data_IF_201504967257
#
_entry.id   IF_201504967257
#
_cell.length_a   1.000
_cell.length_b   1.000
_cell.length_c   1.000
_cell.angle_alpha   90.00
_cell.angle_beta   90.00
_cell.angle_gamma   90.00
#
_symmetry.space_group_name_H-M   'P 1'
#
loop_
_entity.id
_entity.type
_entity.pdbx_description
1 polymer ?
#
# COMPACT_ATOMS: atom_id res chain seq x y z
N UNK A 1 25.93 52.94 51.92
CA UNK A 1 25.19 52.59 51.98
C UNK A 1 24.92 51.91 50.23
N UNK A 2 25.68 50.77 50.18
CA UNK A 2 25.57 49.92 48.64
C UNK A 2 24.74 49.60 48.21
N UNK A 3 23.67 50.27 47.46
CA UNK A 3 22.77 49.41 46.50
C UNK A 3 22.43 47.95 47.03
N UNK A 4 23.14 47.15 46.30
CA UNK A 4 23.30 45.56 46.71
C UNK A 4 23.02 44.90 47.90
N UNK A 5 23.64 45.83 49.29
CA UNK A 5 23.05 45.76 50.09
C UNK A 5 21.40 45.23 50.65
N UNK A 6 20.47 46.20 49.99
CA UNK A 6 19.48 46.00 50.08
C UNK A 6 18.15 44.73 48.98
N UNK A 7 19.31 45.04 48.16
CA UNK A 7 18.11 44.65 46.71
C UNK A 7 18.55 43.05 46.40
N UNK A 8 19.47 42.57 46.97
CA UNK A 8 20.19 41.61 46.35
C UNK A 8 21.32 41.44 44.98
N UNK A 9 22.06 40.37 44.90
CA UNK A 9 22.18 40.76 43.28
C UNK A 9 20.87 39.65 42.43
N UNK A 10 20.58 40.29 41.29
CA UNK A 10 19.94 40.04 40.43
C UNK A 10 19.98 38.01 39.72
N UNK A 11 19.73 37.25 40.33
CA UNK A 11 20.37 35.41 39.79
C UNK A 11 19.61 35.59 38.66
N UNK A 12 20.14 35.39 37.29
CA UNK A 12 19.84 35.10 36.11
C UNK A 12 19.27 33.78 36.05
N UNK A 13 18.06 33.69 36.59
CA UNK A 13 17.87 31.63 35.89
C UNK A 13 17.91 31.48 34.56
N UNK A 14 18.78 31.96 33.84
CA UNK A 14 19.05 31.43 32.50
C UNK A 14 20.71 30.38 32.57
N UNK A 15 21.61 30.14 33.71
CA UNK A 15 22.20 29.66 33.31
C UNK A 15 22.07 27.67 33.41
N UNK A 16 21.12 27.29 32.65
CA UNK A 16 21.28 26.04 32.35
C UNK A 16 22.36 25.05 31.89
N UNK A 17 23.38 24.52 32.54
CA UNK A 17 24.46 23.69 31.67
C UNK A 17 24.18 22.78 30.60
N UNK A 18 22.85 22.40 30.01
CA UNK A 18 22.56 21.60 29.23
C UNK A 18 21.03 22.21 28.57
N UNK A 19 21.35 23.08 27.52
CA UNK A 19 20.35 23.06 26.69
C UNK A 19 21.09 23.10 25.66
N UNK A 20 21.43 21.56 24.84
CA UNK A 20 21.70 21.06 23.18
C UNK A 20 20.67 21.39 22.41
N UNK A 21 21.02 23.07 22.35
CA UNK A 21 20.54 23.72 21.16
C UNK A 21 21.14 22.62 19.86
N UNK A 22 20.72 22.51 18.77
CA UNK A 22 21.04 22.02 17.87
C UNK A 22 21.58 23.23 17.06
N UNK A 23 22.52 22.78 16.40
CA UNK A 23 23.45 24.25 15.85
C UNK A 23 22.79 24.72 14.56
N UNK A 24 22.42 26.03 14.72
CA UNK A 24 21.76 26.93 14.09
C UNK A 24 22.53 26.45 12.40
N UNK A 25 21.73 25.96 11.83
CA UNK A 25 22.44 25.40 10.04
C UNK A 25 21.40 26.72 9.62
N UNK A 26 22.17 27.25 8.63
CA UNK A 26 21.36 28.28 7.73
C UNK A 26 20.63 27.69 6.70
N UNK A 27 19.39 28.68 6.10
CA UNK A 27 18.27 27.61 5.37
C UNK A 27 19.18 27.87 3.87
N UNK A 28 20.44 28.16 3.79
CA UNK A 28 21.13 28.46 2.37
C UNK A 28 21.99 26.98 2.63
N UNK A 29 22.54 26.77 3.86
CA UNK A 29 23.40 25.51 3.70
C UNK A 29 22.46 24.39 3.91
N UNK A 30 20.94 24.28 4.83
CA UNK A 30 20.19 23.73 4.70
C UNK A 30 19.73 22.86 2.96
N UNK A 31 19.35 23.91 2.40
CA UNK A 31 19.66 24.02 0.51
C UNK A 31 20.17 23.56 -0.01
N UNK A 32 21.97 23.57 0.33
CA UNK A 32 23.08 22.87 -0.05
C UNK A 32 23.09 21.57 0.25
N UNK A 33 22.62 21.26 1.63
CA UNK A 33 22.90 19.56 1.73
C UNK A 33 21.19 18.49 1.54
N UNK A 34 20.01 19.17 1.41
CA UNK A 34 19.51 20.05 -0.14
C UNK A 34 20.57 19.05 -0.73
N UNK A 35 20.98 19.77 -2.28
CA UNK A 35 21.03 19.72 -3.47
C UNK A 35 22.15 18.51 -3.82
N UNK A 36 23.04 18.24 -2.67
CA UNK A 36 24.32 17.53 -2.78
C UNK A 36 23.59 16.42 -2.52
N UNK A 37 22.25 15.71 -1.83
CA UNK A 37 22.20 14.33 -1.71
C UNK A 37 21.82 13.27 -2.98
N UNK A 38 22.68 12.92 -3.86
CA UNK A 38 22.42 11.89 -4.89
C UNK A 38 21.18 10.40 -4.47
N UNK A 39 21.24 10.46 -3.00
CA UNK A 39 20.73 9.37 -2.59
C UNK A 39 19.44 9.56 -2.18
N UNK A 40 18.57 11.23 -2.48
CA UNK A 40 17.35 11.33 -1.83
C UNK A 40 16.24 9.96 -2.24
N UNK A 41 16.26 9.68 -3.73
CA UNK A 41 15.12 9.01 -3.63
C UNK A 41 15.42 7.27 -3.92
N UNK A 42 14.68 6.52 -3.51
CA UNK A 42 14.51 5.01 -4.07
C UNK A 42 13.81 4.95 -5.64
N UNK A 43 14.95 4.54 -6.44
CA UNK A 43 14.10 4.00 -8.01
C UNK A 43 12.62 3.46 -7.78
N UNK A 44 12.24 3.44 -8.33
CA UNK A 44 10.86 2.52 -8.92
C UNK A 44 11.16 1.70 -9.88
N UNK A 45 12.55 1.78 -10.94
CA UNK A 45 12.44 0.82 -11.56
C UNK A 45 11.75 1.47 -12.93
N UNK A 46 10.91 2.49 -12.69
CA UNK A 46 9.95 2.47 -13.90
C UNK A 46 10.58 4.45 -13.86
N UNK A 47 11.10 4.25 -15.11
CA UNK A 47 12.01 5.86 -15.46
C UNK A 47 10.67 7.08 -15.21
N UNK A 48 9.35 7.22 -15.89
CA UNK A 48 8.66 8.33 -16.43
C UNK A 48 7.52 8.21 -14.85
N UNK A 49 7.08 7.12 -14.13
CA UNK A 49 6.65 7.05 -12.56
C UNK A 49 8.25 7.78 -11.53
N UNK A 50 9.10 7.54 -11.98
CA UNK A 50 10.23 8.16 -11.07
C UNK A 50 10.43 9.79 -11.15
N UNK A 51 10.41 10.26 -12.40
CA UNK A 51 10.18 11.56 -12.74
C UNK A 51 9.19 12.51 -12.39
N UNK A 52 8.07 11.64 -12.59
CA UNK A 52 6.87 12.47 -11.89
C UNK A 52 7.05 12.49 -10.14
N UNK A 53 7.31 11.47 -9.54
CA UNK A 53 7.82 11.82 -8.05
C UNK A 53 8.76 12.49 -7.98
N UNK A 54 9.80 12.89 -8.98
CA UNK A 54 10.68 13.98 -8.42
C UNK A 54 10.26 15.29 -8.48
N UNK A 55 9.25 15.54 -9.72
CA UNK A 55 8.77 16.56 -10.55
C UNK A 55 8.17 17.76 -9.33
N UNK A 56 7.28 17.26 -7.77
CA UNK A 56 7.60 18.16 -6.60
C UNK A 56 8.58 19.39 -5.86
N UNK A 57 10.01 18.46 -5.96
CA UNK A 57 10.84 19.13 -5.54
C UNK A 57 10.81 19.96 -6.66
N UNK A 58 11.63 21.49 -6.55
CA UNK A 58 11.80 22.23 -7.39
C UNK A 58 12.20 22.22 -8.82
N UNK A 59 12.13 22.44 -9.47
CA UNK A 59 12.64 23.18 -11.43
C UNK A 59 13.32 23.49 -11.01
N UNK A 60 14.86 22.57 -11.17
CA UNK A 60 16.25 23.35 -11.19
C UNK A 60 16.65 24.13 -12.40
N UNK A 61 16.59 25.26 -12.70
CA UNK A 61 16.68 25.40 -14.38
C UNK A 61 17.65 25.18 -15.07
N UNK A 62 18.76 23.95 -14.55
CA UNK A 62 20.25 23.56 -15.38
C UNK A 62 19.68 22.18 -15.80
N UNK A 63 19.14 21.92 -16.32
CA UNK A 63 19.23 20.38 -17.37
C UNK A 63 19.59 18.75 -17.29
N UNK A 64 19.59 18.59 -15.43
CA UNK A 64 20.46 17.76 -15.18
C UNK A 64 18.73 16.80 -14.76
N UNK A 65 18.96 15.98 -15.30
CA UNK A 65 17.40 14.80 -14.95
C UNK A 65 18.02 14.44 -13.65
N UNK A 66 16.89 14.94 -13.41
CA UNK A 66 16.88 14.95 -11.68
C UNK A 66 16.18 13.11 -11.15
N UNK A 67 17.19 12.47 -10.64
CA UNK A 67 16.80 10.83 -10.60
C UNK A 67 15.77 10.93 -9.38
N UNK A 68 14.23 10.92 -9.72
CA UNK A 68 13.18 10.91 -9.06
C UNK A 68 12.99 9.43 -8.41
N UNK A 69 12.07 9.36 -7.46
CA UNK A 69 11.26 8.17 -7.02
C UNK A 69 10.63 8.06 -5.80
N UNK A 70 11.10 7.03 -4.90
CA UNK A 70 10.29 7.43 -3.91
C UNK A 70 11.14 7.89 -2.84
N UNK A 71 10.25 9.13 -2.22
CA UNK A 71 11.73 9.68 -1.62
C UNK A 71 11.88 9.64 0.49
N UNK A 72 12.94 9.43 0.17
CA UNK A 72 13.41 9.31 1.62
C UNK A 72 13.01 10.20 3.10
N UNK A 73 12.74 10.64 4.16
CA UNK A 73 12.40 10.89 5.25
C UNK A 73 11.18 11.02 5.34
N UNK A 74 10.42 10.90 4.33
CA UNK A 74 8.64 10.63 4.05
C UNK A 74 8.15 9.21 3.97
N UNK A 75 6.94 9.51 4.38
CA UNK A 75 5.94 7.95 3.98
C UNK A 75 5.22 7.79 2.73
N UNK A 76 5.17 7.12 2.03
CA UNK A 76 4.86 6.58 0.84
C UNK A 76 3.32 5.68 1.12
N UNK A 77 2.47 6.14 0.68
CA UNK A 77 1.46 5.14 0.79
C UNK A 77 1.53 4.25 -0.82
N UNK A 78 1.54 2.71 -0.54
CA UNK A 78 0.83 2.42 -2.26
C UNK A 78 -0.60 1.54 -1.86
N UNK A 79 -1.29 1.86 -2.69
CA UNK A 79 -2.88 1.03 -2.44
C UNK A 79 -3.21 0.22 -3.28
N UNK A 80 -4.08 -0.57 -3.75
CA UNK A 80 -5.15 -1.50 -4.57
C UNK A 80 -5.36 -2.02 -4.54
N UNK A 81 -6.33 -2.96 -5.19
CA UNK A 81 -6.87 -4.12 -5.02
C UNK A 81 -5.79 -5.27 -4.92
N UNK A 82 -6.40 -6.94 -4.44
CA UNK A 82 -5.85 -7.78 -4.44
C UNK A 82 -4.98 -8.33 -6.12
N UNK A 83 -3.74 -8.91 -6.13
CA UNK A 83 -3.24 -9.37 -7.38
C UNK A 83 -3.03 -8.38 -8.28
N UNK A 84 -3.02 -7.27 -8.08
CA UNK A 84 -2.19 -6.11 -9.02
C UNK A 84 -1.24 -5.42 -8.82
N UNK A 85 -0.07 -6.50 -7.97
CA UNK A 85 1.55 -6.50 -7.70
C UNK A 85 1.93 -5.49 -6.94
N UNK A 86 1.21 -5.06 -5.77
CA UNK A 86 1.73 -4.11 -4.44
C UNK A 86 3.28 -4.78 -4.19
N UNK A 87 2.95 -5.89 -3.52
CA UNK A 87 4.13 -6.79 -3.05
C UNK A 87 5.07 -6.94 -4.02
N UNK A 88 4.97 -7.12 -5.50
CA UNK A 88 6.09 -7.24 -6.18
C UNK A 88 6.73 -5.98 -6.62
N UNK A 89 5.58 -4.66 -6.08
CA UNK A 89 6.70 -3.52 -6.33
C UNK A 89 7.37 -3.14 -4.99
N UNK A 90 6.73 -3.34 -4.12
CA UNK A 90 7.92 -3.45 -3.03
C UNK A 90 9.16 -4.18 -2.88
N UNK A 91 8.79 -5.71 -3.37
CA UNK A 91 10.05 -6.35 -3.37
C UNK A 91 11.17 -5.59 -4.69
N UNK A 92 10.89 -5.01 -5.65
CA UNK A 92 11.58 -4.53 -6.51
C UNK A 92 12.50 -3.19 -5.75
N UNK A 93 11.73 -2.52 -5.01
CA UNK A 93 12.37 -1.17 -4.23
C UNK A 93 12.96 -1.76 -3.43
N UNK A 94 13.10 -2.79 -2.67
CA UNK A 94 13.66 -3.33 -1.66
C UNK A 94 15.08 -4.06 -2.53
N UNK A 95 14.88 -4.65 -3.77
CA UNK A 95 16.07 -5.80 -4.53
C UNK A 95 16.91 -4.43 -4.90
N UNK A 96 16.20 -2.92 -5.47
CA UNK A 96 17.46 -1.91 -5.62
C UNK A 96 18.36 -1.56 -4.49
N UNK A 97 17.22 -1.46 -3.55
CA UNK A 97 18.36 -1.17 -1.78
C UNK A 97 19.22 -1.73 -1.88
N UNK A 98 19.02 -3.02 -1.50
CA UNK A 98 19.81 -4.16 -1.85
C UNK A 98 21.12 -3.98 -2.50
N UNK A 99 21.10 -4.03 -3.63
CA UNK A 99 21.79 -3.74 -5.19
C UNK A 99 22.53 -2.73 -5.00
N UNK A 100 22.38 -1.47 -4.11
CA UNK A 100 23.10 -0.59 -3.33
C UNK A 100 23.82 -0.71 -2.29
N UNK A 101 23.84 -1.80 -1.57
CA UNK A 101 24.49 -2.31 -0.26
C UNK A 101 23.74 -1.61 0.47
N UNK A 102 22.82 -0.99 0.20
CA UNK A 102 21.84 -0.35 1.51
C UNK A 102 20.49 -1.68 2.26
N UNK A 103 20.70 -1.23 3.81
CA UNK A 103 19.52 -2.02 4.52
C UNK A 103 18.65 -1.81 3.74
N UNK A 104 17.22 -2.89 4.18
CA UNK A 104 15.81 -2.85 4.14
C UNK A 104 15.54 -3.61 4.89
N UNK A 105 13.85 -3.25 5.92
CA UNK A 105 13.26 -3.63 6.75
C UNK A 105 12.09 -4.29 6.15
N UNK A 106 11.80 -5.19 6.01
CA UNK A 106 10.36 -5.52 5.11
C UNK A 106 9.58 -6.58 6.84
N UNK A 107 8.49 -5.55 6.82
CA UNK A 107 7.76 -5.62 7.80
C UNK A 107 6.40 -6.21 7.43
N UNK A 108 5.89 -7.81 7.34
CA UNK A 108 4.83 -8.39 6.93
C UNK A 108 3.94 -8.15 7.43
N UNK A 109 2.63 -7.56 7.34
CA UNK A 109 1.42 -7.94 8.24
C UNK A 109 -0.10 -8.38 8.02
N UNK A 110 0.24 -9.58 6.85
CA UNK A 110 -0.28 -10.50 6.13
C UNK A 110 -1.06 -11.12 7.16
N UNK A 111 -0.88 -11.77 8.00
CA UNK A 111 -1.23 -12.45 9.08
C UNK A 111 -1.80 -11.77 10.10
N UNK A 112 -3.02 -11.87 10.35
CA UNK A 112 -3.82 -11.26 11.46
C UNK A 112 -3.50 -11.84 12.41
N UNK A 113 -3.36 -10.80 13.57
CA UNK A 113 -2.99 -11.36 15.05
C UNK A 113 -4.26 -11.75 15.56
N UNK A 114 -4.33 -13.13 16.44
CA UNK A 114 -5.55 -13.99 17.09
C UNK A 114 -6.07 -12.70 17.68
N UNK A 115 -7.46 -12.16 17.06
CA UNK A 115 -8.52 -11.38 17.80
C UNK A 115 -8.93 -12.37 19.09
N UNK A 116 -9.13 -13.52 19.47
CA UNK A 116 -9.64 -14.16 20.52
C UNK A 116 -8.64 -13.71 21.32
N UNK A 117 -7.43 -14.02 21.25
CA UNK A 117 -5.65 -13.89 21.95
C UNK A 117 -5.74 -12.81 22.76
N UNK A 118 -6.24 -12.18 21.65
CA UNK A 118 -6.19 -10.50 21.81
C UNK A 118 -6.79 -9.50 22.51
N UNK A 119 -7.88 -10.41 22.69
CA UNK A 119 -9.61 -10.17 23.42
C UNK A 119 -9.61 -10.12 24.71
N UNK A 120 -8.82 -11.76 25.20
CA UNK A 120 -9.08 -12.21 26.20
C UNK A 120 -7.75 -11.72 27.28
N UNK A 121 -6.12 -11.34 26.16
CA UNK A 121 -5.47 -10.27 27.26
C UNK A 121 -5.91 -9.00 27.58
N UNK A 122 -6.72 -8.34 26.87
CA UNK A 122 -7.52 -6.82 27.01
C UNK A 122 -8.59 -7.17 28.11
N UNK A 123 -9.05 -8.17 28.08
CA UNK A 123 -10.34 -8.34 29.08
C UNK A 123 -9.64 -8.25 30.54
N UNK A 124 -8.68 -9.45 30.29
CA UNK A 124 -8.26 -9.44 31.89
C UNK A 124 -7.84 -8.16 32.16
N UNK A 125 -7.58 -7.08 31.80
CA UNK A 125 -7.08 -5.35 32.23
C UNK A 125 -8.18 -4.46 32.26
N UNK A 126 -9.56 -4.83 32.11
CA UNK A 126 -10.51 -4.26 32.51
C UNK A 126 -10.60 -2.61 33.55
N UNK A 127 -10.12 -1.42 32.41
CA UNK A 127 -10.81 -0.35 33.46
C UNK A 127 -11.83 0.01 32.48
N UNK A 128 -13.10 1.07 32.58
CA UNK A 128 -13.25 1.79 31.58
C UNK A 128 -12.95 2.63 30.67
N UNK A 129 -12.60 2.50 29.38
CA UNK A 129 -12.16 3.11 28.68
C UNK A 129 -12.60 3.41 27.16
N UNK A 130 -11.72 4.46 26.55
CA UNK A 130 -12.88 4.54 25.36
C UNK A 130 -13.04 4.19 24.36
N UNK A 131 -13.89 3.82 23.56
CA UNK A 131 -14.75 3.07 22.33
C UNK A 131 -13.28 2.38 21.77
N UNK A 132 -13.81 1.26 21.23
CA UNK A 132 -13.23 0.61 20.20
C UNK A 132 -12.60 1.41 19.28
N UNK A 133 -13.21 2.30 18.57
CA UNK A 133 -13.52 3.49 17.49
C UNK A 133 -12.19 4.10 17.85
N UNK A 134 -12.43 4.92 18.90
CA UNK A 134 -11.29 5.94 19.59
C UNK A 134 -9.78 5.19 19.82
N UNK A 135 -9.84 4.09 20.24
CA UNK A 135 -8.68 3.50 20.63
C UNK A 135 -8.04 2.79 19.26
N UNK A 136 -9.06 2.59 18.08
CA UNK A 136 -8.00 2.55 16.92
C UNK A 136 -7.58 3.56 16.48
N UNK A 137 -7.94 4.72 16.56
CA UNK A 137 -7.68 6.07 15.91
C UNK A 137 -6.81 6.39 16.96
N UNK A 138 -6.58 6.41 18.29
CA UNK A 138 -5.23 6.68 18.77
C UNK A 138 -4.12 5.96 18.55
N UNK A 139 -4.15 4.68 18.11
CA UNK A 139 -3.31 3.65 17.82
C UNK A 139 -2.49 3.72 16.09
N UNK A 140 -3.71 4.35 15.14
CA UNK A 140 -3.02 4.82 14.04
C UNK A 140 -2.79 6.31 13.91
N UNK A 141 -2.82 6.79 14.53
CA UNK A 141 -2.37 8.18 14.77
C UNK A 141 -0.82 7.57 15.68
N UNK A 142 -0.42 7.11 16.60
CA UNK A 142 0.74 6.56 17.13
C UNK A 142 1.40 6.11 16.36
N UNK A 143 0.71 4.80 15.01
CA UNK A 143 1.67 4.33 14.28
C UNK A 143 2.23 5.04 12.98
N UNK A 144 1.09 5.72 12.37
CA UNK A 144 1.47 7.35 11.38
C UNK A 144 2.83 8.65 11.98
N UNK A 145 2.78 8.65 13.38
CA UNK A 145 3.79 9.58 13.62
C UNK A 145 4.91 8.65 13.57
N UNK A 146 4.81 7.18 14.20
CA UNK A 146 6.27 6.84 14.71
C UNK A 146 6.90 6.53 13.20
N UNK A 147 5.87 6.14 12.27
CA UNK A 147 6.47 6.11 10.77
C UNK A 147 7.59 7.32 10.04
N UNK A 148 6.21 8.20 10.09
CA UNK A 148 6.67 9.55 9.93
C UNK A 148 8.06 10.21 10.79
N UNK A 149 8.18 9.77 12.10
CA UNK A 149 9.46 9.77 12.87
C UNK A 149 10.73 9.12 12.31
N UNK A 150 10.12 7.83 11.69
CA UNK A 150 11.49 6.85 11.68
C UNK A 150 12.19 7.62 9.93
N UNK A 151 11.02 7.50 9.64
CA UNK A 151 11.09 7.89 8.09
C UNK A 151 12.16 9.45 8.02
N UNK A 152 12.25 10.50 8.61
CA UNK A 152 12.68 11.77 8.78
C UNK A 152 14.35 11.46 9.64
N UNK A 153 14.14 10.84 10.96
CA UNK A 153 15.25 10.52 11.67
C UNK A 153 16.15 9.64 11.23
N UNK A 154 16.16 8.95 10.37
CA UNK A 154 16.72 7.88 9.70
C UNK A 154 17.01 8.68 8.19
N UNK A 155 16.74 9.12 7.83
CA UNK A 155 16.78 9.20 6.03
C UNK A 155 16.53 8.41 5.08
N UNK A 156 15.08 7.60 5.84
CA UNK A 156 14.68 6.32 5.30
C UNK A 156 13.36 6.39 4.60
N UNK A 157 13.56 5.45 3.34
CA UNK A 157 12.29 5.76 2.38
C UNK A 157 11.72 4.54 3.08
N UNK A 158 10.76 5.27 3.79
CA UNK A 158 9.24 4.30 4.46
C UNK A 158 7.79 4.16 3.74
N UNK A 159 7.89 2.63 3.07
CA UNK A 159 6.89 2.60 2.01
C UNK A 159 5.69 1.54 2.39
N UNK A 160 4.26 2.13 2.90
CA UNK A 160 3.46 1.31 3.15
C UNK A 160 2.63 0.61 2.16
N UNK A 161 2.46 -0.36 2.40
CA UNK A 161 1.66 -1.13 1.35
C UNK A 161 -0.12 -1.82 2.02
N UNK A 162 -1.33 -1.45 1.74
CA UNK A 162 -2.04 -1.17 2.02
C UNK A 162 -3.46 -1.89 0.87
N UNK A 163 -4.53 -2.37 1.46
CA UNK A 163 -5.77 -2.39 0.53
C UNK A 163 -6.96 -1.59 0.21
N UNK A 164 -7.27 -1.90 -0.77
CA UNK A 164 -8.55 -1.18 -1.24
C UNK A 164 -9.50 -1.58 -0.63
N UNK A 165 -10.88 -0.35 -0.24
CA UNK A 165 -12.03 -0.78 0.19
C UNK A 165 -12.76 0.08 -0.75
N UNK A 166 -14.59 -0.35 -1.44
CA UNK A 166 -15.15 0.06 -2.02
C UNK A 166 -15.74 1.13 -0.81
N UNK A 167 -16.39 2.14 -1.75
CA UNK A 167 -17.13 3.36 -1.28
C UNK A 167 -18.16 3.60 -2.38
N UNK A 168 -19.28 3.29 -1.79
CA UNK A 168 -20.64 3.91 -2.80
C UNK A 168 -20.92 5.12 -2.47
N UNK A 169 -20.95 5.52 -3.63
CA UNK A 169 -21.84 7.37 -3.98
C UNK A 169 -22.72 7.35 -4.23
N UNK A 170 -23.86 8.29 -3.49
CA UNK A 170 -25.35 8.47 -4.43
C UNK A 170 -25.42 8.46 -5.83
N UNK A 171 -24.28 9.29 -6.68
CA UNK A 171 -24.20 9.66 -7.70
C UNK A 171 -23.30 9.44 -8.62
N UNK A 172 -22.34 8.98 -8.16
CA UNK A 172 -21.00 8.35 -8.55
C UNK A 172 -20.74 6.81 -8.85
N UNK A 173 -21.59 6.26 -8.30
CA UNK A 173 -21.90 4.74 -7.74
C UNK A 173 -20.60 4.45 -7.13
N UNK A 174 -19.82 2.83 -7.12
CA UNK A 174 -18.99 2.14 -6.25
C UNK A 174 -17.59 2.89 -6.80
N UNK A 175 -17.20 3.57 -5.64
CA UNK A 175 -15.38 4.14 -5.69
C UNK A 175 -14.53 3.15 -5.37
N UNK A 176 -13.63 3.00 -5.32
CA UNK A 176 -12.29 2.40 -4.41
C UNK A 176 -11.82 3.18 -4.10
N UNK A 177 -11.26 3.20 -2.72
CA UNK A 177 -10.98 3.90 -2.01
C UNK A 177 -9.54 3.17 -0.97
N UNK A 178 -8.70 3.92 -0.20
CA UNK A 178 -7.68 3.73 0.77
C UNK A 178 -8.83 2.92 1.29
N UNK A 179 -8.28 1.75 1.82
CA UNK A 179 -8.78 0.62 2.99
C UNK A 179 -8.55 1.64 4.44
N UNK A 180 -7.33 2.68 4.48
CA UNK A 180 -7.37 3.14 5.58
C UNK A 180 -7.84 4.51 5.32
N UNK A 181 -9.29 5.06 5.71
CA UNK A 181 -9.41 6.02 5.22
C UNK A 181 -9.90 6.79 6.34
N UNK A 182 -9.14 7.60 7.46
CA UNK A 182 -8.44 8.39 8.15
C UNK A 182 -8.39 9.74 8.34
N UNK A 183 -8.40 10.57 8.59
CA UNK A 183 -7.83 12.23 8.33
C UNK A 183 -6.33 12.18 8.95
N UNK A 184 -6.25 11.17 9.63
CA UNK A 184 -5.16 11.11 10.81
C UNK A 184 -3.66 10.67 9.87
N UNK A 185 -4.35 9.35 9.64
CA UNK A 185 -3.61 8.89 8.29
C UNK A 185 -3.60 9.56 7.23
N UNK A 186 -3.92 10.04 6.49
CA UNK A 186 -3.89 10.67 5.18
C UNK A 186 -3.08 11.94 5.17
N UNK A 187 -3.11 12.87 6.43
CA UNK A 187 -2.53 14.02 6.86
C UNK A 187 -0.86 13.61 6.63
N UNK A 188 -0.43 12.03 7.50
CA UNK A 188 0.65 11.38 7.16
C UNK A 188 1.32 10.79 6.17
N UNK A 189 0.80 10.53 4.96
CA UNK A 189 0.88 10.39 4.21
C UNK A 189 1.47 11.41 3.09
N UNK A 190 2.79 11.19 2.81
CA UNK A 190 3.82 12.57 2.30
C UNK A 190 3.18 12.28 0.47
N UNK A 191 3.18 10.95 0.03
CA UNK A 191 2.89 10.32 -1.12
C UNK A 191 2.10 9.03 -1.71
N UNK A 192 1.11 8.99 -2.60
CA UNK A 192 0.28 7.87 -2.56
C UNK A 192 0.31 7.38 -4.73
N UNK A 193 0.34 6.58 -3.84
CA UNK A 193 0.19 5.76 -5.48
C UNK A 193 -1.44 4.44 -5.26
N UNK A 194 -1.95 5.13 -6.44
CA UNK A 194 -2.98 3.81 -6.66
C UNK A 194 -2.27 2.75 -7.51
N UNK A 195 -2.02 1.51 -7.24
CA UNK A 195 -2.31 0.19 -8.64
C UNK A 195 -3.25 -0.34 -8.74
N UNK A 196 -3.42 -0.10 -10.10
CA UNK A 196 -4.90 -1.14 -10.84
C UNK A 196 -4.17 -2.21 -11.57
N UNK A 197 -5.36 -2.99 -12.06
CA UNK A 197 -5.13 -4.06 -13.12
C UNK A 197 -6.05 -3.40 -13.95
N UNK A 198 -5.87 -3.26 -15.55
CA UNK A 198 -6.36 -3.13 -16.81
C UNK A 198 -6.40 -4.16 -17.82
N UNK A 199 -7.02 -4.22 -18.74
CA UNK A 199 -6.37 -4.86 -20.39
C UNK A 199 -6.27 -3.51 -20.99
N UNK A 200 -5.01 -3.71 -21.76
CA UNK A 200 -4.74 -2.81 -22.69
C UNK A 200 -4.48 -3.87 -24.24
N UNK A 201 -4.47 -3.00 -24.88
CA UNK A 201 -4.11 -3.48 -26.66
C UNK A 201 -2.89 -3.38 -26.51
N UNK A 202 -2.23 -4.43 -27.11
CA UNK A 202 -0.98 -4.25 -28.09
C UNK A 202 -0.67 -5.08 -29.09
N UNK A 203 -0.66 -4.20 -30.40
CA UNK A 203 -0.66 -4.80 -31.66
C UNK A 203 -1.71 -5.58 -32.09
N UNK A 204 -3.26 -5.23 -31.57
CA UNK A 204 -4.25 -6.09 -31.54
C UNK A 204 -4.64 -7.62 -30.72
N UNK A 205 -3.54 -7.44 -29.76
CA UNK A 205 -3.25 -8.50 -28.78
C UNK A 205 -4.13 -7.65 -27.26
N UNK A 206 -5.19 -8.22 -26.89
CA UNK A 206 -5.34 -7.54 -25.11
C UNK A 206 -3.99 -8.19 -24.16
N UNK A 207 -3.55 -7.51 -23.45
CA UNK A 207 -3.02 -8.04 -22.50
C UNK A 207 -3.27 -7.80 -21.13
N UNK A 208 -2.90 -8.10 -19.83
CA UNK A 208 -2.80 -7.43 -18.87
C UNK A 208 -2.15 -6.69 -18.43
N UNK A 209 -2.42 -5.47 -18.52
CA UNK A 209 -0.89 -4.70 -17.94
C UNK A 209 -1.69 -3.92 -16.48
N UNK A 210 -0.49 -3.46 -15.61
CA UNK A 210 -0.89 -2.82 -14.18
C UNK A 210 -0.81 -1.06 -14.47
N UNK A 211 -1.56 -0.66 -14.37
CA UNK A 211 -1.19 0.74 -13.75
C UNK A 211 -1.15 1.30 -12.75
N UNK A 212 0.29 2.12 -12.40
CA UNK A 212 0.40 3.33 -11.18
C UNK A 212 0.11 4.65 -11.63
N UNK A 213 -1.41 4.95 -10.32
CA UNK A 213 -2.28 5.97 -10.80
C UNK A 213 -1.00 6.87 -9.08
N UNK A 214 -0.44 7.98 -9.52
CA UNK A 214 0.07 8.78 -8.70
C UNK A 214 -0.98 10.38 -8.34
N UNK A 215 -1.49 9.26 -6.74
CA UNK A 215 -2.38 10.65 -5.70
C UNK A 215 -2.31 12.17 -5.09
N UNK A 216 -1.10 11.53 -4.71
CA UNK A 216 -0.63 12.65 -4.01
C UNK A 216 1.00 12.83 -3.92
N UNK A 217 1.81 13.67 -4.06
CA UNK A 217 3.34 13.91 -3.95
C UNK A 217 3.40 14.98 -3.43
N UNK A 218 4.82 14.81 -2.22
CA UNK A 218 5.03 15.70 -1.78
C UNK A 218 4.42 16.68 -0.61
N UNK A 219 3.19 15.81 0.11
CA UNK A 219 1.93 16.55 0.46
C UNK A 219 0.57 17.15 -0.47
N UNK A 220 1.03 17.18 -1.75
CA UNK A 220 -0.09 17.94 -2.73
C UNK A 220 -0.76 16.78 -3.46
N UNK A 221 -2.31 16.69 -3.34
CA UNK A 221 -3.16 16.09 -4.33
C UNK A 221 -2.84 16.08 -5.82
N UNK A 222 -2.48 15.52 -6.57
CA UNK A 222 -2.31 15.71 -7.75
C UNK A 222 -3.75 15.75 -8.30
N UNK A 223 -3.88 16.85 -9.23
CA UNK A 223 -4.50 17.48 -10.11
C UNK A 223 -5.06 15.79 -11.13
N UNK A 224 -6.28 15.84 -11.53
CA UNK A 224 -6.98 14.75 -12.05
C UNK A 224 -6.29 13.21 -12.09
N UNK A 225 -6.40 12.29 -11.57
CA UNK A 225 -5.85 11.06 -11.98
C UNK A 225 -5.65 10.20 -12.69
N UNK A 226 -6.41 11.07 -13.85
CA UNK A 226 -5.68 10.02 -14.92
C UNK A 226 -4.41 10.98 -15.74
N UNK A 227 -4.33 11.81 -15.53
CA UNK A 227 -2.76 12.21 -16.13
C UNK A 227 -1.69 12.02 -15.50
N UNK A 228 -1.66 10.94 -14.47
CA UNK A 228 -0.28 10.48 -13.99
C UNK A 228 -0.29 9.08 -13.94
N UNK A 229 -0.57 8.71 -14.67
CA UNK A 229 -0.84 7.25 -14.87
C UNK A 229 0.44 6.42 -15.92
N UNK A 230 0.97 5.53 -15.04
CA UNK A 230 1.84 4.28 -15.56
C UNK A 230 1.78 2.86 -15.62
N UNK A 231 2.07 3.06 -17.00
CA UNK A 231 2.31 1.45 -17.00
C UNK A 231 3.27 0.70 -16.80
N UNK A 232 3.07 -0.80 -16.52
CA UNK A 232 4.10 -1.51 -16.40
C UNK A 232 3.48 -3.08 -16.20
N UNK A 233 4.85 -3.82 -16.58
CA UNK A 233 4.49 -5.00 -16.41
C UNK A 233 5.35 -5.87 -15.00
N UNK A 234 5.03 -7.12 -14.61
CA UNK A 234 5.87 -7.63 -13.84
C UNK A 234 6.21 -9.46 -14.59
N UNK A 235 7.24 -9.05 -14.26
CA UNK A 235 8.36 -10.36 -15.01
C UNK A 235 8.70 -11.05 -14.02
N UNK A 236 9.83 -12.15 -14.48
CA UNK A 236 10.42 -12.81 -13.79
C UNK A 236 11.76 -12.03 -13.04
N UNK A 237 12.02 -10.69 -13.60
CA UNK A 237 13.33 -10.02 -13.16
C UNK A 237 12.84 -8.61 -12.44
N UNK A 238 11.69 -8.15 -12.37
CA UNK A 238 10.81 -7.80 -11.77
C UNK A 238 10.26 -6.74 -12.22
N UNK A 239 10.32 -5.23 -12.04
CA UNK A 239 9.40 -4.32 -12.97
C UNK A 239 9.97 -3.81 -13.70
N UNK A 240 9.01 -3.73 -15.15
CA UNK A 240 9.31 -3.03 -16.42
C UNK A 240 8.44 -2.49 -16.72
N UNK A 241 8.82 -1.23 -17.25
CA UNK A 241 7.87 -0.05 -18.17
C UNK A 241 6.74 -0.89 -19.28
N UNK A 242 5.58 -0.56 -19.25
CA UNK A 242 4.77 -0.99 -20.51
C UNK A 242 4.07 0.14 -20.86
N UNK A 243 4.12 -0.04 -22.47
CA UNK A 243 3.54 1.17 -23.18
C UNK A 243 2.33 1.14 -23.01
N UNK A 244 1.82 2.50 -22.31
CA UNK A 244 0.57 2.99 -22.40
C UNK A 244 -0.16 3.87 -23.40
N UNK A 245 -1.40 3.45 -24.72
CA UNK A 245 -1.27 3.95 -25.39
C UNK A 245 -2.53 5.10 -24.65
N UNK A 246 -2.84 6.01 -24.47
CA UNK A 246 -3.33 6.91 -23.48
C UNK A 246 -4.83 7.17 -24.00
N UNK A 247 -5.02 6.69 -25.36
CA UNK A 247 -6.58 6.95 -25.56
C UNK A 247 -7.34 5.63 -25.06
N UNK A 248 -6.66 4.76 -24.33
CA UNK A 248 -7.88 3.53 -23.87
C UNK A 248 -8.72 3.62 -22.66
N UNK A 249 -7.98 4.55 -21.97
CA UNK A 249 -8.47 4.75 -20.33
C UNK A 249 -9.58 5.21 -20.26
N UNK A 250 -10.36 5.78 -21.41
CA UNK A 250 -11.52 7.03 -21.70
C UNK A 250 -12.92 6.10 -21.47
N UNK A 251 -12.57 4.17 -21.77
CA UNK A 251 -13.94 4.05 -22.62
C UNK A 251 -14.47 3.05 -21.26
N UNK A 252 -14.08 3.45 -20.11
CA UNK A 252 -14.64 2.64 -18.83
C UNK A 252 -15.05 4.05 -18.26
N UNK A 253 -15.86 4.72 -18.53
CA UNK A 253 -16.95 5.42 -18.29
C UNK A 253 -17.66 4.65 -17.57
N UNK A 254 -18.39 4.65 -16.08
CA UNK A 254 -19.04 3.38 -15.48
C UNK A 254 -20.62 3.42 -15.95
N UNK A 255 -20.98 3.14 -17.13
CA UNK A 255 -22.72 3.26 -17.28
C UNK A 255 -22.97 2.30 -16.17
N UNK A 256 -24.00 3.34 -15.63
CA UNK A 256 -25.21 2.70 -14.89
C UNK A 256 -25.28 1.17 -14.78
N UNK A 257 -24.87 0.25 -13.78
CA UNK A 257 -24.79 -1.09 -13.87
C UNK A 257 -26.41 -1.46 -14.04
N UNK A 258 -26.87 -1.27 -14.79
CA UNK A 258 -28.37 -2.36 -15.39
C UNK A 258 -29.07 -2.93 -14.53
N UNK A 259 -29.86 -2.30 -13.66
CA UNK A 259 -31.07 -3.17 -12.72
C UNK A 259 -31.63 -4.17 -13.37
N UNK A 260 -31.40 -5.35 -13.07
CA UNK A 260 -32.24 -6.60 -13.43
C UNK A 260 -33.45 -6.54 -13.59
N UNK A 261 -34.17 -5.36 -12.69
CA UNK A 261 -35.70 -5.45 -13.05
C UNK A 261 -36.22 -4.55 -14.03
N UNK A 262 -35.65 -3.92 -14.54
CA UNK A 262 -36.65 -3.40 -15.76
C UNK A 262 -35.91 -3.72 -16.73
N UNK A 263 -36.48 -5.40 -16.82
CA UNK A 263 -37.31 -5.67 -18.90
C UNK A 263 -38.79 -5.88 -18.64
N UNK A 264 -39.25 -4.39 -18.83
CA UNK A 264 -40.27 -4.06 -19.86
C UNK A 264 -40.51 -4.48 -20.85
N UNK A 265 -40.14 -5.91 -21.61
CA UNK A 265 -40.21 -6.53 -22.81
C UNK A 265 -41.90 -5.94 -22.97
N UNK A 266 -42.43 -5.22 -23.74
CA UNK A 266 -43.40 -5.65 -24.55
C UNK A 266 -42.30 -6.14 -26.27
N UNK A 267 -42.72 -7.01 -26.43
CA UNK A 267 -42.28 -7.35 -27.91
C UNK A 267 -43.24 -7.30 -29.01
N UNK A 268 -42.75 -6.91 -30.13
CA UNK A 268 -43.74 -6.74 -31.00
C UNK A 268 -43.98 -7.97 -31.65
N UNK A 269 -44.53 -8.75 -32.04
CA UNK A 269 -44.91 -9.49 -32.94
C UNK A 269 -44.42 -9.11 -34.71
N UNK A 270 -42.97 -9.05 -35.27
CA UNK A 270 -42.69 -9.08 -36.09
C UNK A 270 -42.12 -10.80 -36.55
N UNK A 271 -42.60 -11.26 -37.17
CA UNK A 271 -42.39 -12.45 -38.01
C UNK A 271 -41.63 -11.92 -39.09
N UNK A 272 -40.39 -12.91 -39.88
CA UNK A 272 -39.99 -12.96 -41.00
C UNK A 272 -38.21 -12.04 -40.54
N UNK A 273 -37.13 -12.93 -40.19
CA UNK A 273 -35.99 -12.92 -41.09
C UNK A 273 -34.65 -13.34 -40.24
N UNK A 274 -34.44 -14.88 -40.97
CA UNK A 274 -33.35 -15.80 -40.69
C UNK A 274 -31.82 -15.22 -40.21
N UNK A 275 -31.99 -14.92 -39.33
CA UNK A 275 -31.00 -14.86 -38.39
C UNK A 275 -30.26 -15.82 -38.34
N UNK A 276 -29.06 -16.08 -39.28
CA UNK A 276 -28.13 -16.97 -39.24
C UNK A 276 -26.69 -16.63 -38.23
N UNK A 277 -27.03 -17.44 -37.22
CA UNK A 277 -25.74 -17.21 -36.24
C UNK A 277 -25.32 -18.05 -37.05
N UNK A 278 -23.94 -17.82 -37.98
CA UNK A 278 -23.06 -18.96 -38.18
C UNK A 278 -22.48 -19.38 -37.00
N UNK A 279 -22.26 -20.95 -36.31
CA UNK A 279 -21.59 -21.20 -35.13
C UNK A 279 -20.21 -21.43 -35.38
N UNK A 280 -20.08 -21.02 -36.12
CA UNK A 280 -18.17 -20.57 -36.76
C UNK A 280 -17.30 -19.48 -36.26
N UNK A 281 -17.31 -19.25 -34.47
CA UNK A 281 -15.78 -18.81 -33.96
C UNK A 281 -16.07 -18.98 -32.35
N UNK A 282 -16.75 -19.72 -31.69
CA UNK A 282 -17.07 -19.85 -30.26
C UNK A 282 -15.31 -20.34 -29.87
N UNK A 283 -14.90 -20.86 -30.96
CA UNK A 283 -13.16 -21.27 -30.80
C UNK A 283 -12.12 -20.53 -31.00
N UNK A 284 -12.62 -19.21 -30.56
CA UNK A 284 -11.15 -18.44 -31.42
C UNK A 284 -11.08 -17.33 -29.72
N UNK A 285 -12.00 -17.30 -29.36
CA UNK A 285 -12.44 -16.49 -27.93
C UNK A 285 -11.55 -16.97 -26.99
N UNK A 286 -10.77 -16.74 -26.41
CA UNK A 286 -10.02 -17.21 -25.26
C UNK A 286 -11.21 -17.05 -23.64
N UNK A 287 -10.65 -18.00 -23.29
CA UNK A 287 -11.39 -18.65 -21.98
C UNK A 287 -11.16 -17.22 -21.35
N UNK A 288 -12.35 -17.04 -20.31
CA UNK A 288 -12.79 -15.84 -19.92
C UNK A 288 -12.01 -15.79 -18.39
N UNK A 289 -11.20 -14.70 -18.67
CA UNK A 289 -10.26 -14.44 -17.76
C UNK A 289 -10.77 -15.07 -15.73
N UNK A 290 -9.86 -15.21 -15.24
CA UNK A 290 -10.53 -15.73 -13.70
C UNK A 290 -11.27 -15.10 -13.34
N UNK A 291 -12.54 -14.99 -12.84
CA UNK A 291 -13.51 -14.36 -11.80
C UNK A 291 -12.91 -13.96 -10.45
N UNK A 292 -12.92 -13.22 -10.02
CA UNK A 292 -12.25 -12.85 -8.85
C UNK A 292 -12.48 -14.18 -7.63
N UNK A 293 -11.90 -15.10 -7.73
CA UNK A 293 -11.49 -15.96 -6.20
C UNK A 293 -10.17 -15.46 -5.58
N UNK A 294 -10.87 -14.60 -4.40
CA UNK A 294 -10.36 -13.85 -3.60
C UNK A 294 -9.66 -15.12 -2.63
N UNK A 295 -8.59 -14.51 -1.99
CA UNK A 295 -7.72 -15.29 -1.57
C UNK A 295 -6.80 -16.46 -2.16
N UNK A 296 -5.35 -16.56 -2.38
CA UNK A 296 -4.07 -17.01 -2.08
C UNK A 296 -2.99 -16.23 -2.90
N UNK A 297 -2.30 -14.94 -2.28
CA UNK A 297 -0.46 -15.36 -2.88
C UNK A 297 0.20 -16.75 -1.76
N UNK A 298 0.29 -17.71 -2.33
CA UNK A 298 0.65 -18.86 -1.32
C UNK A 298 2.34 -18.28 -2.26
N UNK A 299 3.41 -17.81 -1.28
CA UNK A 299 4.36 -18.68 -1.46
C UNK A 299 4.62 -19.82 -1.37
N UNK A 300 4.76 -20.53 -2.41
CA UNK A 300 5.05 -22.07 -1.97
C UNK A 300 6.94 -22.12 -1.73
N UNK A 301 7.07 -22.09 -0.18
CA UNK A 301 8.68 -22.67 0.30
C UNK A 301 8.22 -23.88 -0.35
N UNK A 302 9.32 -24.75 -0.90
CA UNK A 302 9.59 -25.99 -0.98
C UNK A 302 9.81 -26.54 0.62
N UNK A 303 9.95 -28.14 0.67
CA UNK A 303 10.10 -28.64 1.61
C UNK A 303 9.62 -29.11 2.80
N UNK A 304 8.74 -30.47 3.70
CA UNK A 304 9.07 -31.72 4.18
C UNK A 304 8.29 -32.81 3.73
N UNK A 305 9.18 -33.84 3.59
CA UNK A 305 9.78 -34.82 3.59
C UNK A 305 8.04 -35.41 3.89
N UNK A 306 7.72 -36.59 2.84
CA UNK A 306 7.13 -38.01 3.07
C UNK A 306 7.32 -38.52 4.09
N UNK A 307 6.28 -38.63 5.46
CA UNK A 307 5.97 -39.68 6.23
C UNK A 307 5.03 -40.28 5.24
N UNK A 308 5.30 -42.03 5.60
CA UNK A 308 5.04 -43.19 5.27
C UNK A 308 4.11 -43.63 6.23
N UNK A 309 3.15 -43.98 5.34
CA UNK A 309 1.37 -44.80 6.24
C UNK A 309 2.30 -45.69 6.66
N UNK A 310 1.60 -45.78 7.97
CA UNK A 310 1.95 -46.86 8.75
C UNK A 310 0.05 -47.31 9.60
N UNK A 311 -0.48 -48.03 8.84
CA UNK A 311 -1.85 -48.78 9.50
C UNK A 311 -1.04 -49.35 11.00
N UNK A 312 -1.65 -49.56 11.87
CA UNK A 312 -1.72 -50.13 13.37
C UNK A 312 -2.95 -50.43 13.30
N UNK A 313 -3.42 -51.83 12.88
CA UNK A 313 -4.81 -52.41 13.89
C UNK A 313 -5.25 -52.29 14.69
N UNK A 314 -6.16 -52.24 15.42
CA UNK A 314 -6.56 -52.20 16.74
C UNK A 314 -6.79 -53.97 17.50
N UNK A 315 -6.27 -54.14 17.84
CA UNK A 315 -6.30 -55.52 18.88
C UNK A 315 -6.64 -55.22 20.34
N UNK A 316 -7.11 -56.08 21.05
CA UNK A 316 -7.93 -55.67 21.97
C UNK A 316 -6.97 -56.44 23.56
N UNK A 317 -6.89 -55.87 24.91
CA UNK A 317 -6.75 -57.13 25.77
C UNK A 317 -6.73 -56.29 26.99
N UNK A 318 -7.62 -56.74 27.54
CA UNK A 318 -7.94 -56.91 29.28
C UNK A 318 -7.31 -55.94 30.01
N UNK A 319 -7.52 -55.28 31.12
CA UNK A 319 -8.32 -55.68 32.04
C UNK A 319 -7.32 -55.87 33.72
N UNK A 320 -6.51 -55.20 33.93
CA UNK A 320 -6.52 -54.94 35.71
C UNK A 320 -6.32 -54.21 36.60
N UNK A 321 -7.18 -54.04 37.46
CA UNK A 321 -7.68 -53.15 38.32
C UNK A 321 -6.52 -53.59 39.43
N UNK A 322 -6.21 -52.70 40.38
CA UNK A 322 -5.67 -52.97 41.67
C UNK A 322 -6.54 -52.14 42.82
N UNK A 323 -7.12 -52.56 43.73
CA UNK A 323 -8.14 -52.15 45.20
C UNK A 323 -7.44 -51.05 46.07
N UNK A 324 -8.52 -50.27 45.74
CA UNK A 324 -8.32 -49.42 47.21
C UNK A 324 -9.02 -49.88 48.60
N UNK A 325 -7.65 -49.31 49.16
CA UNK A 325 -8.50 -49.78 50.82
C UNK A 325 -8.35 -48.29 51.88
N UNK A 326 -9.43 -48.62 52.46
CA UNK A 326 -9.60 -48.13 54.13
C UNK A 326 -10.27 -46.42 54.01
N UNK A 327 -11.54 -46.22 54.17
CA UNK A 327 -12.52 -46.11 55.16
C UNK A 327 -13.86 -46.12 54.70
#
# INVERSE_FOLDING_TARGET
>A
MEYHERHGHDVCSFDLPSTHRLPTVSAAQALEDLDANVSRFVSTNLPDLDKALAASASSSPDGEVDAGGIQKGHLTEIWGPPGVGKTAFGIQAAADVLRDGKGVLWVDCFYPVSRERLTEVCRAREAGGPSMSSKRLQVLQYVVNALQKLAATRDAAVVVLTQCATRMQAEKGATLIPAINASVWEQGIATRLALLRDWMWNDGHPYGARLAAVQKVNGKIASDGLDQVFAFSIDSTGLSPAHFDGHAASSTTSGPKRKLDETGFEVPDSEDEDYGWQEKDSSLLPGMPPQWQGSEDLILGQNHETERDSDVEASELEDDRPPDDEE
#
